data_IF_408939666498
#
_entry.id   IF_408939666498
#
_cell.length_a   1.000
_cell.length_b   1.000
_cell.length_c   1.000
_cell.angle_alpha   90.00
_cell.angle_beta   90.00
_cell.angle_gamma   90.00
#
_symmetry.space_group_name_H-M   'P 1'
#
loop_
_entity.id
_entity.type
_entity.pdbx_description
1 polymer ?
#
# COMPACT_ATOMS: atom_id res chain seq x y z
N UNK A 1 -2.26 -7.50 -4.68
CA UNK A 1 -4.14 -7.37 -4.97
C UNK A 1 -4.36 -8.20 -3.60
N UNK A 2 -4.39 -8.45 -2.53
CA UNK A 2 -5.26 -9.43 -1.44
C UNK A 2 -4.71 -8.22 -0.21
N UNK A 3 -6.23 -7.45 -0.09
CA UNK A 3 -6.01 -6.78 1.02
C UNK A 3 -5.12 -5.61 0.74
N UNK A 4 -5.96 -4.33 -0.23
CA UNK A 4 -5.12 -2.97 -0.11
C UNK A 4 -5.68 -2.39 1.91
N UNK A 5 -4.50 -1.21 2.19
CA UNK A 5 -4.11 -0.79 3.44
C UNK A 5 -5.32 -0.96 3.94
N UNK A 6 -6.56 -0.17 3.40
CA UNK A 6 -7.48 0.09 4.98
C UNK A 6 -9.24 -0.36 4.49
N UNK A 7 -9.62 -0.15 2.40
CA UNK A 7 -10.60 -0.55 2.35
C UNK A 7 -10.13 -2.38 1.30
N UNK A 8 -11.45 -2.78 1.56
CA UNK A 8 -11.64 -3.79 0.95
C UNK A 8 -11.92 -3.62 -0.68
N UNK A 9 -11.46 -4.42 -1.72
CA UNK A 9 -11.49 -4.09 -2.83
C UNK A 9 -12.48 -5.34 -3.75
N UNK A 10 -13.39 -4.73 -4.86
CA UNK A 10 -14.09 -5.89 -5.70
C UNK A 10 -14.09 -5.33 -6.76
N UNK A 11 -13.69 -6.57 -8.44
CA UNK A 11 -14.21 -6.07 -9.70
C UNK A 11 -15.67 -5.78 -9.60
N UNK A 12 -15.54 -4.11 -10.50
CA UNK A 12 -17.09 -3.75 -11.50
C UNK A 12 -17.37 -3.38 -10.26
N UNK A 13 -17.30 -2.85 -9.16
CA UNK A 13 -18.17 -2.51 -8.06
C UNK A 13 -18.00 -0.72 -8.80
N UNK A 14 -19.11 0.20 -8.34
CA UNK A 14 -19.23 1.84 -9.06
C UNK A 14 -17.99 2.72 -8.09
N UNK A 15 -18.27 3.19 -9.05
CA UNK A 15 -16.73 3.87 -8.54
C UNK A 15 -17.09 4.57 -7.16
N UNK A 16 -15.52 5.04 -6.70
CA UNK A 16 -15.64 5.61 -4.94
C UNK A 16 -16.05 4.45 -3.81
N UNK A 17 -16.68 3.36 -3.63
CA UNK A 17 -17.47 2.34 -3.04
C UNK A 17 -16.85 2.00 -2.14
N UNK A 18 -15.46 1.43 -2.30
CA UNK A 18 -14.20 0.86 -2.44
C UNK A 18 -13.26 1.48 -1.35
N UNK A 19 -13.64 2.62 -0.79
CA UNK A 19 -12.48 3.93 -0.30
C UNK A 19 -13.19 4.08 1.17
N UNK A 20 -11.65 3.97 1.59
CA UNK A 20 -11.94 4.53 3.47
C UNK A 20 -11.21 6.03 3.28
N UNK A 21 -11.35 6.46 4.97
CA UNK A 21 -11.04 7.93 5.03
C UNK A 21 -9.36 8.15 5.03
N UNK A 22 -8.59 6.73 5.45
CA UNK A 22 -7.16 6.41 4.66
C UNK A 22 -6.88 6.32 3.55
N UNK A 23 -7.76 6.22 2.36
CA UNK A 23 -7.53 5.78 1.28
C UNK A 23 -7.77 7.08 0.52
N UNK A 24 -8.64 7.51 1.14
CA UNK A 24 -9.18 9.00 0.71
C UNK A 24 -7.81 10.15 1.26
N UNK A 25 -7.01 9.99 2.25
CA UNK A 25 -6.20 10.75 2.50
C UNK A 25 -6.59 11.85 3.79
N UNK A 26 -8.04 11.19 4.42
CA UNK A 26 -8.47 12.38 4.88
C UNK A 26 -7.35 13.21 6.10
N UNK A 27 -7.13 14.48 6.52
CA UNK A 27 -6.59 14.57 7.42
C UNK A 27 -6.65 14.13 9.01
N UNK A 28 -5.51 13.45 9.58
CA UNK A 28 -5.64 13.21 10.73
C UNK A 28 -5.73 11.67 10.90
N UNK A 29 -5.17 11.13 9.39
CA UNK A 29 -5.48 9.94 8.82
C UNK A 29 -4.11 9.07 9.04
N UNK A 30 -3.93 7.78 9.64
CA UNK A 30 -2.44 6.92 9.69
C UNK A 30 -2.39 5.81 9.06
N UNK A 31 -1.53 5.70 8.62
CA UNK A 31 -1.43 4.29 7.46
C UNK A 31 -0.68 3.31 8.61
N UNK A 32 -1.78 1.84 8.30
CA UNK A 32 -1.03 0.63 9.32
C UNK A 32 -0.74 -0.39 8.32
N UNK A 33 0.05 -1.26 8.42
CA UNK A 33 0.60 -2.00 7.59
C UNK A 33 -0.23 -3.46 8.01
N UNK A 34 -0.40 -4.00 6.68
CA UNK A 34 -0.85 -5.42 6.87
C UNK A 34 -0.16 -6.15 6.42
N UNK A 35 0.07 -6.72 7.71
CA UNK A 35 0.80 -8.16 7.90
C UNK A 35 1.19 -9.35 6.56
N UNK A 36 -0.23 -9.41 5.78
CA UNK A 36 -0.58 -10.81 5.06
C UNK A 36 -0.03 -10.14 4.11
N UNK A 37 0.01 -9.09 3.51
CA UNK A 37 0.82 -7.98 2.20
C UNK A 37 2.56 -8.15 2.75
N UNK A 38 2.68 -8.43 3.92
CA UNK A 38 4.11 -8.63 4.06
C UNK A 38 5.03 -10.19 3.70
N UNK A 39 3.54 -10.92 4.04
CA UNK A 39 4.03 -12.19 4.17
C UNK A 39 4.14 -12.72 2.86
N UNK A 40 2.72 -12.61 2.09
CA UNK A 40 3.10 -12.17 0.35
C UNK A 40 4.16 -12.22 -0.35
N UNK A 41 4.62 -10.85 -0.09
CA UNK A 41 5.87 -9.99 -0.83
C UNK A 41 7.26 -10.93 -0.34
N UNK A 42 7.39 -11.64 1.04
CA UNK A 42 8.39 -12.03 1.07
C UNK A 42 8.46 -14.06 0.48
N UNK A 43 7.09 -14.60 0.87
CA UNK A 43 7.17 -15.69 -0.23
C UNK A 43 7.14 -15.70 -1.62
N UNK A 44 7.04 -14.20 -2.37
CA UNK A 44 7.16 -13.75 -4.17
C UNK A 44 8.52 -13.82 -4.10
N UNK A 45 9.13 -13.22 -3.30
CA UNK A 45 10.88 -13.19 -2.80
C UNK A 45 11.86 -14.34 -3.39
N UNK A 46 10.97 -15.34 -2.49
CA UNK A 46 11.84 -16.36 -2.19
C UNK A 46 11.56 -17.59 -3.47
N UNK A 47 10.33 -17.20 -3.70
CA UNK A 47 9.51 -17.90 -5.05
C UNK A 47 10.66 -17.29 -6.01
N UNK A 48 10.89 -15.99 -6.26
CA UNK A 48 11.72 -15.56 -7.70
C UNK A 48 13.71 -15.63 -7.28
N UNK A 49 14.05 -16.47 -6.20
CA UNK A 49 15.15 -16.58 -5.86
C UNK A 49 15.79 -14.79 -5.20
N UNK A 50 15.02 -14.80 -4.85
CA UNK A 50 15.70 -13.37 -4.14
C UNK A 50 15.87 -13.38 -2.49
N UNK A 51 17.08 -11.97 -2.57
CA UNK A 51 17.52 -12.27 -1.40
C UNK A 51 16.29 -11.25 0.31
N UNK A 52 15.64 -11.51 0.86
CA UNK A 52 14.91 -10.71 1.47
C UNK A 52 15.98 -10.51 2.95
N UNK A 53 15.64 -8.92 2.97
CA UNK A 53 16.55 -8.40 3.82
C UNK A 53 15.56 -8.53 5.66
N UNK A 54 16.55 -8.84 6.10
CA UNK A 54 16.06 -9.17 7.81
C UNK A 54 15.34 -7.77 7.79
N UNK A 55 15.61 -6.56 7.38
CA UNK A 55 15.20 -4.59 8.14
C UNK A 55 15.09 -4.52 7.17
N UNK A 56 13.93 -4.07 6.58
CA UNK A 56 13.64 -2.94 5.88
C UNK A 56 12.66 -1.65 6.44
N UNK A 57 12.40 -0.49 5.74
CA UNK A 57 11.92 0.62 5.80
C UNK A 57 10.88 1.33 5.14
N UNK A 58 9.98 1.95 5.53
CA UNK A 58 9.26 2.72 4.26
C UNK A 58 9.40 3.62 4.28
N UNK A 59 10.00 4.33 3.11
CA UNK A 59 9.85 5.51 2.71
C UNK A 59 8.39 6.69 2.03
N UNK A 60 8.78 8.12 1.87
CA UNK A 60 7.24 8.75 1.22
C UNK A 60 8.18 9.31 0.18
N UNK A 61 8.19 8.61 -1.10
CA UNK A 61 8.13 9.07 -2.73
C UNK A 61 7.14 10.55 -2.99
N UNK A 62 7.83 11.17 -2.78
CA UNK A 62 6.43 12.98 -3.16
C UNK A 62 6.95 13.10 -5.10
N UNK A 63 5.12 13.80 -4.80
CA UNK A 63 4.79 13.72 -6.40
C UNK A 63 3.83 14.29 -6.24
N UNK A 64 3.35 15.38 -7.03
CA UNK A 64 1.73 15.86 -7.02
C UNK A 64 1.10 14.79 -8.64
N UNK A 65 -0.11 14.07 -7.84
CA UNK A 65 -0.91 14.02 -9.22
C UNK A 65 -2.28 13.74 -8.91
N UNK A 66 -3.33 13.81 -9.24
CA UNK A 66 -4.15 13.68 -9.20
C UNK A 66 -5.14 12.43 -8.38
N UNK A 67 -4.81 11.43 -9.44
CA UNK A 67 -4.92 10.03 -8.38
C UNK A 67 -4.07 9.68 -6.96
N UNK A 68 -3.71 10.46 -6.55
CA UNK A 68 -2.57 9.83 -5.62
C UNK A 68 -2.91 11.12 -4.48
N UNK A 69 -4.44 10.88 -3.36
CA UNK A 69 -4.71 11.69 -2.43
C UNK A 69 -3.66 12.22 -1.40
N UNK A 70 -2.83 11.44 -1.07
CA UNK A 70 -1.96 12.03 -0.32
C UNK A 70 -0.56 12.97 -0.50
N UNK A 71 -0.32 12.98 -2.45
CA UNK A 71 0.98 13.79 -2.39
C UNK A 71 2.06 13.32 -2.43
N UNK A 72 1.94 12.08 -1.68
CA UNK A 72 3.18 10.85 -1.70
C UNK A 72 2.87 9.46 -1.86
N UNK A 73 3.63 8.56 -2.56
CA UNK A 73 3.42 7.23 -2.11
C UNK A 73 4.62 6.54 -1.42
N UNK A 74 3.70 5.56 -0.65
CA UNK A 74 4.56 4.89 0.99
C UNK A 74 5.23 3.81 -0.39
N UNK A 75 6.58 3.64 0.03
CA UNK A 75 7.59 2.80 -0.83
C UNK A 75 8.81 2.45 -0.15
N UNK A 76 9.23 1.74 -0.86
CA UNK A 76 10.92 1.55 -0.05
C UNK A 76 12.22 1.76 -0.96
N UNK A 77 12.81 2.45 -0.22
CA UNK A 77 14.44 2.71 -1.30
C UNK A 77 14.34 4.12 -1.98
N UNK A 78 13.75 5.05 -1.26
CA UNK A 78 13.48 6.56 -2.24
C UNK A 78 14.17 7.70 -1.25
#
# INVERSE_FOLDING_TARGET
MINKIASSTSFNEPVNTNVSVIDAAFPGTLPQLNAKCVELAVTASLALSGNVQLVSSFDRKQYFYPDLPSGYQITQHY
#
